data_IF_242432891903
#
_entry.id   IF_242432891903
#
_cell.length_a   1.000
_cell.length_b   1.000
_cell.length_c   1.000
_cell.angle_alpha   90.00
_cell.angle_beta   90.00
_cell.angle_gamma   90.00
#
_symmetry.space_group_name_H-M   'P 1'
#
loop_
_entity.id
_entity.type
_entity.pdbx_description
1 polymer ?
#
# COMPACT_ATOMS: atom_id res chain seq x y z
N UNK A 1 15.08 -6.12 2.96
CA UNK A 1 14.76 -7.12 4.04
C UNK A 1 12.75 -6.92 4.08
N UNK A 2 12.13 -6.05 4.15
CA UNK A 2 10.27 -6.26 4.39
C UNK A 2 10.48 -4.85 3.40
N UNK A 3 8.82 -5.20 2.74
CA UNK A 3 8.06 -4.15 1.87
C UNK A 3 7.01 -4.39 2.11
N UNK A 4 6.07 -3.03 1.94
CA UNK A 4 4.50 -2.94 2.58
C UNK A 4 4.20 -3.70 1.73
N UNK A 5 2.80 -4.45 1.74
CA UNK A 5 1.46 -4.30 1.38
C UNK A 5 0.83 -3.73 0.47
N UNK A 6 -0.04 -3.37 -0.46
CA UNK A 6 -0.65 -3.00 -1.00
C UNK A 6 -1.94 -3.69 -1.48
N UNK A 7 -3.15 -2.61 -0.78
CA UNK A 7 -4.45 -2.65 -1.46
C UNK A 7 -4.89 -1.43 -2.13
N UNK A 8 -5.91 -1.56 -2.92
CA UNK A 8 -6.63 0.06 -3.47
C UNK A 8 -8.16 -0.45 -3.48
N UNK A 9 -9.25 0.35 -2.38
CA UNK A 9 -10.26 -0.07 -2.00
C UNK A 9 -11.32 0.81 -2.68
N UNK A 10 -11.86 0.50 -2.91
CA UNK A 10 -13.39 1.70 -3.44
C UNK A 10 -14.75 1.75 -2.71
N UNK A 11 -14.86 2.89 -2.18
CA UNK A 11 -15.90 2.96 -1.18
C UNK A 11 -17.29 3.72 -1.84
N UNK A 12 -18.53 2.99 -2.24
CA UNK A 12 -19.52 3.49 -2.56
C UNK A 12 -20.60 3.86 -1.52
N UNK A 13 -21.12 5.37 -1.47
CA UNK A 13 -21.75 5.94 -0.59
C UNK A 13 -23.06 6.08 -1.24
N UNK A 14 -24.13 6.03 -0.97
CA UNK A 14 -25.49 5.87 -1.84
C UNK A 14 -26.32 6.29 -1.17
N UNK A 15 -26.98 7.49 -1.77
CA UNK A 15 -28.17 8.59 -1.28
C UNK A 15 -29.07 8.61 -2.16
N UNK A 16 -29.94 9.65 -2.40
CA UNK A 16 -31.16 9.77 -2.98
C UNK A 16 -30.83 11.51 -3.97
N UNK A 17 -30.95 11.25 -4.81
CA UNK A 17 -31.29 12.96 -5.43
C UNK A 17 -32.38 13.65 -5.15
N UNK A 18 -32.16 14.78 -5.25
CA UNK A 18 -33.20 15.79 -5.08
C UNK A 18 -32.37 17.27 -5.50
N UNK A 19 -33.47 18.03 -5.30
CA UNK A 19 -33.31 19.35 -5.36
C UNK A 19 -32.95 20.09 -4.41
N UNK A 20 -31.46 20.86 -4.04
CA UNK A 20 -30.70 21.22 -2.76
C UNK A 20 -31.91 22.09 -1.92
N UNK A 21 -32.51 22.72 -2.50
CA UNK A 21 -33.13 23.53 -1.66
C UNK A 21 -34.82 23.12 -0.92
N UNK A 22 -34.88 21.74 -1.23
CA UNK A 22 -36.01 20.87 -1.00
C UNK A 22 -35.46 20.27 0.06
N UNK A 23 -36.35 19.34 0.87
CA UNK A 23 -35.93 18.45 1.80
C UNK A 23 -36.00 17.22 1.27
N UNK A 24 -35.86 16.64 0.49
CA UNK A 24 -36.50 15.31 -0.68
C UNK A 24 -35.28 14.63 -1.03
N UNK A 25 -33.84 15.00 -1.09
CA UNK A 25 -32.82 14.19 -0.81
C UNK A 25 -32.06 13.77 0.25
N UNK A 26 -31.02 12.82 0.00
CA UNK A 26 -30.22 12.28 0.82
C UNK A 26 -28.92 11.87 0.21
N UNK A 27 -28.23 13.16 1.22
CA UNK A 27 -26.70 13.34 0.55
C UNK A 27 -25.54 12.56 0.77
N UNK A 28 -25.05 11.75 -0.30
CA UNK A 28 -24.28 10.92 -0.93
C UNK A 28 -22.91 11.41 -0.08
N UNK A 29 -22.85 12.55 0.01
CA UNK A 29 -21.16 12.84 0.35
C UNK A 29 -21.32 12.97 1.63
N UNK A 30 -22.21 13.54 2.47
CA UNK A 30 -22.67 13.39 3.74
C UNK A 30 -22.44 12.23 4.62
N UNK A 31 -23.08 10.97 3.87
CA UNK A 31 -22.86 9.84 4.23
C UNK A 31 -21.55 9.13 4.09
N UNK A 32 -20.94 9.48 2.86
CA UNK A 32 -19.56 9.25 2.84
C UNK A 32 -18.57 9.91 4.08
N UNK A 33 -18.74 11.06 4.88
CA UNK A 33 -17.79 11.53 5.64
C UNK A 33 -17.47 10.88 6.63
N UNK A 34 -18.43 9.91 7.40
CA UNK A 34 -17.96 9.62 8.78
C UNK A 34 -17.33 8.47 8.17
N UNK A 35 -17.21 7.89 7.09
CA UNK A 35 -16.04 6.80 6.79
C UNK A 35 -14.72 7.32 6.42
N UNK A 36 -14.84 8.29 5.88
CA UNK A 36 -13.48 9.41 4.93
C UNK A 36 -12.73 9.79 6.68
N UNK A 37 -13.53 10.21 7.32
CA UNK A 37 -13.06 10.33 8.89
C UNK A 37 -12.26 9.06 9.39
N UNK A 38 -12.89 8.31 9.13
CA UNK A 38 -12.90 6.73 10.29
C UNK A 38 -11.10 6.51 9.20
N UNK A 39 -11.28 6.49 8.00
CA UNK A 39 -9.91 5.74 7.72
C UNK A 39 -9.09 7.01 7.75
N UNK A 40 -8.66 8.56 7.96
CA UNK A 40 -8.21 9.27 8.53
C UNK A 40 -7.89 9.13 9.80
N UNK A 41 -8.26 8.59 10.76
CA UNK A 41 -7.93 8.51 11.98
C UNK A 41 -8.06 7.13 13.02
N UNK A 42 -8.51 6.05 12.45
CA UNK A 42 -8.31 4.84 12.44
C UNK A 42 -6.82 3.93 12.16
N UNK A 43 -6.50 3.58 13.76
CA UNK A 43 -5.36 3.03 14.06
C UNK A 43 -5.23 2.15 14.55
N UNK A 44 -4.59 0.66 13.44
CA UNK A 44 -4.65 -0.14 14.04
C UNK A 44 -3.30 -0.91 15.09
N UNK A 45 -4.23 -1.35 15.86
CA UNK A 45 -3.44 -2.26 17.41
C UNK A 45 -2.17 -2.18 16.99
N UNK A 46 -1.51 -3.18 16.51
CA UNK A 46 -0.10 -3.72 16.39
C UNK A 46 0.55 -3.01 14.99
N UNK A 47 1.33 -3.08 15.50
CA UNK A 47 2.46 -2.11 14.65
C UNK A 47 3.75 -2.68 14.87
N UNK A 48 4.04 -2.94 13.12
CA UNK A 48 5.03 -3.58 12.71
C UNK A 48 6.84 -2.64 13.29
N UNK A 49 7.44 -3.36 13.60
CA UNK A 49 8.67 -2.93 14.21
C UNK A 49 9.77 -2.41 13.20
N UNK A 50 9.69 -3.23 11.91
CA UNK A 50 10.16 -2.49 10.38
C UNK A 50 9.34 -1.37 9.39
N UNK A 51 8.39 -2.05 9.58
CA UNK A 51 7.28 -1.07 8.47
C UNK A 51 6.63 -0.08 9.41
N UNK A 52 6.50 -0.01 10.79
CA UNK A 52 5.55 0.77 11.31
C UNK A 52 3.84 0.06 11.32
N UNK A 53 2.97 1.41 11.26
CA UNK A 53 1.70 1.11 11.16
C UNK A 53 1.24 0.55 9.72
N UNK A 54 -0.03 0.22 9.79
CA UNK A 54 -0.80 -0.02 8.65
C UNK A 54 -1.19 1.76 8.15
N UNK A 55 -1.06 1.64 7.10
CA UNK A 55 -1.06 3.19 6.53
C UNK A 55 -2.84 3.05 5.35
N UNK A 56 -3.75 4.14 5.60
CA UNK A 56 -4.76 3.94 4.63
C UNK A 56 -4.57 5.58 4.51
N UNK A 57 -4.83 5.87 3.18
CA UNK A 57 -5.29 7.07 2.57
C UNK A 57 -6.39 7.23 1.64
N UNK A 58 -7.38 8.16 1.97
CA UNK A 58 -8.26 8.33 0.58
C UNK A 58 -7.63 9.38 -0.48
N UNK A 59 -7.39 8.83 -1.64
CA UNK A 59 -6.43 9.35 -2.53
C UNK A 59 -7.61 10.41 -3.78
N UNK A 60 -8.63 9.57 -3.85
CA UNK A 60 -9.93 9.90 -4.60
C UNK A 60 -11.35 10.37 -4.18
N UNK A 61 -11.93 11.31 -4.97
CA UNK A 61 -12.88 11.42 -4.52
C UNK A 61 -13.93 12.12 -5.55
N UNK A 62 -14.97 11.70 -5.93
CA UNK A 62 -16.08 12.15 -7.08
C UNK A 62 -17.36 11.96 -6.55
N UNK A 63 -17.93 12.99 -6.31
CA UNK A 63 -19.64 13.16 -6.36
C UNK A 63 -19.95 14.18 -6.79
N UNK A 64 -21.66 14.24 -6.80
CA UNK A 64 -22.32 15.21 -7.61
C UNK A 64 -21.75 15.66 -9.27
N UNK A 65 -23.09 16.02 -9.81
CA UNK A 65 -23.05 16.63 -11.30
C UNK A 65 -23.40 18.10 -11.49
N UNK A 66 -24.10 18.50 -10.52
CA UNK A 66 -25.00 20.22 -10.58
C UNK A 66 -24.85 20.31 -8.84
N UNK A 67 -24.35 21.80 -9.15
CA UNK A 67 -24.20 23.08 -7.77
C UNK A 67 -25.77 22.97 -6.86
N UNK A 68 -27.27 22.55 -7.91
CA UNK A 68 -28.41 22.72 -6.88
C UNK A 68 -29.12 21.28 -6.86
N UNK A 69 -28.21 20.51 -7.75
CA UNK A 69 -29.01 18.96 -6.94
C UNK A 69 -28.09 17.99 -5.92
N UNK A 70 -29.06 17.25 -5.12
CA UNK A 70 -28.27 16.71 -3.96
C UNK A 70 -27.88 15.14 -4.67
N UNK A 71 -26.49 14.87 -4.58
CA UNK A 71 -26.11 13.65 -5.08
C UNK A 71 -26.68 12.39 -4.50
N UNK A 72 -26.62 11.36 -5.40
CA UNK A 72 -27.21 10.27 -4.52
C UNK A 72 -25.87 9.19 -5.21
N UNK A 73 -25.02 9.44 -5.16
CA UNK A 73 -23.54 8.86 -5.47
C UNK A 73 -22.80 9.90 -4.70
N UNK A 74 -21.24 8.75 -3.81
CA UNK A 74 -20.32 9.60 -3.45
C UNK A 74 -19.42 8.55 -4.26
N UNK A 75 -18.43 8.43 -4.47
CA UNK A 75 -17.31 7.27 -4.69
C UNK A 75 -16.01 7.76 -4.09
N UNK A 76 -15.36 7.04 -3.46
CA UNK A 76 -14.09 7.48 -3.02
C UNK A 76 -12.89 6.35 -3.15
N UNK A 77 -11.72 6.74 -3.61
CA UNK A 77 -10.57 5.35 -3.11
C UNK A 77 -10.24 5.66 -2.45
N UNK A 78 -9.23 4.67 -1.78
CA UNK A 78 -8.29 4.32 -0.79
C UNK A 78 -7.12 3.47 -1.06
N UNK A 79 -5.73 3.99 -1.20
CA UNK A 79 -4.56 3.26 -0.43
C UNK A 79 -3.90 2.51 0.75
N UNK A 80 -4.10 1.70 0.93
CA UNK A 80 -3.85 0.39 2.05
C UNK A 80 -2.82 0.17 2.25
N UNK A 81 -1.70 0.40 2.92
CA UNK A 81 -0.05 -0.20 3.18
C UNK A 81 -0.54 -1.00 3.66
N UNK A 82 -0.57 -2.13 4.02
CA UNK A 82 -0.34 -3.56 4.83
C UNK A 82 1.13 -3.52 5.39
N UNK A 83 1.07 -4.10 6.44
CA UNK A 83 2.47 -4.40 7.04
C UNK A 83 2.70 -6.27 6.98
N UNK A 84 3.70 -6.57 7.60
CA UNK A 84 3.79 -7.89 7.96
C UNK A 84 3.57 -8.36 9.31
N UNK A 85 2.67 -7.38 10.06
CA UNK A 85 1.90 -7.93 11.25
C UNK A 85 0.59 -8.07 10.99
N UNK A 86 -0.23 -8.00 10.11
CA UNK A 86 -1.06 -7.85 9.28
C UNK A 86 -1.85 -8.44 7.89
N UNK A 87 -2.10 -9.67 7.50
CA UNK A 87 -2.77 -10.48 6.45
C UNK A 87 -3.70 -8.75 5.99
N UNK A 88 -3.57 -8.70 4.73
CA UNK A 88 -4.47 -8.43 3.42
C UNK A 88 -5.85 -8.26 3.81
N UNK A 89 -6.25 -10.09 4.34
CA UNK A 89 -8.08 -10.05 4.70
C UNK A 89 -8.53 -9.94 5.92
N UNK A 90 -7.23 -9.83 7.15
CA UNK A 90 -7.15 -9.28 8.29
C UNK A 90 -7.43 -7.83 8.07
N UNK A 91 -7.00 -6.96 7.41
CA UNK A 91 -6.85 -5.73 7.29
C UNK A 91 -8.63 -5.33 6.28
N UNK A 92 -8.77 -5.61 5.75
CA UNK A 92 -9.83 -5.77 4.94
C UNK A 92 -11.17 -6.07 5.96
N UNK A 93 -10.80 -7.47 6.36
CA UNK A 93 -12.35 -7.42 7.51
C UNK A 93 -12.94 -6.51 8.46
N UNK A 94 -11.69 -5.69 8.92
CA UNK A 94 -11.44 -4.59 9.74
C UNK A 94 -12.21 -3.60 9.58
N UNK A 95 -11.67 -3.07 8.31
CA UNK A 95 -12.33 -1.78 7.28
C UNK A 95 -14.23 -2.35 6.83
N UNK A 96 -14.06 -3.38 6.78
CA UNK A 96 -15.79 -3.90 6.57
C UNK A 96 -16.30 -3.45 8.09
N UNK A 97 -15.85 -4.42 9.28
CA UNK A 97 -16.43 -4.37 10.22
C UNK A 97 -16.84 -2.83 10.86
N UNK A 98 -16.16 -1.51 10.10
CA UNK A 98 -16.33 -0.41 10.86
C UNK A 98 -16.66 0.36 9.49
N UNK A 99 -17.03 0.53 8.59
CA UNK A 99 -17.33 1.07 7.68
C UNK A 99 -19.02 0.98 7.04
N UNK A 100 -19.67 2.03 7.46
CA UNK A 100 -21.39 1.98 6.85
C UNK A 100 -21.54 2.00 5.03
N UNK A 101 -20.59 2.10 4.54
CA UNK A 101 -21.38 2.17 2.96
C UNK A 101 -20.55 0.77 2.63
N UNK A 102 -21.00 0.42 1.02
CA UNK A 102 -20.55 -0.65 0.06
C UNK A 102 -18.54 -0.28 0.04
N UNK A 103 -18.04 -1.53 0.90
CA UNK A 103 -16.69 -1.66 0.37
C UNK A 103 -16.31 -2.61 -0.54
N UNK A 104 -15.17 -2.15 -1.82
CA UNK A 104 -15.05 -2.98 -2.87
C UNK A 104 -13.47 -2.72 -2.95
N UNK A 105 -13.02 -4.22 -3.20
CA UNK A 105 -11.45 -4.62 -3.71
C UNK A 105 -11.23 -4.18 -5.14
N UNK A 106 -10.29 -3.11 -5.50
CA UNK A 106 -10.22 -2.96 -6.50
C UNK A 106 -8.64 -4.11 -7.29
N UNK A 107 -7.73 -3.63 -5.81
CA UNK A 107 -6.75 -4.38 -6.19
C UNK A 107 -6.29 -5.05 -4.60
N UNK A 108 -5.96 -6.26 -4.05
CA UNK A 108 -5.59 -6.96 -2.97
C UNK A 108 -4.69 -8.07 -3.13
N UNK A 109 -3.66 -8.12 -4.01
CA UNK A 109 -2.87 -9.57 -4.24
C UNK A 109 -1.73 -8.98 -3.36
N UNK A 110 -1.27 -7.77 -3.68
CA UNK A 110 0.19 -7.48 -2.87
C UNK A 110 0.36 -7.59 -1.55
N UNK A 111 1.13 -8.69 -0.75
CA UNK A 111 1.19 -8.54 0.26
C UNK A 111 2.30 -8.13 1.10
N UNK A 112 2.45 -8.00 2.22
CA UNK A 112 3.78 -7.37 2.98
C UNK A 112 5.05 -8.31 3.33
N UNK A 113 5.66 -8.54 2.80
CA UNK A 113 6.84 -9.29 3.17
C UNK A 113 8.04 -8.87 4.29
N UNK A 114 8.52 -9.63 4.96
CA UNK A 114 9.61 -9.73 5.31
C UNK A 114 10.44 -10.92 5.58
N UNK A 115 11.65 -10.49 5.78
CA UNK A 115 12.50 -11.97 5.71
C UNK A 115 13.09 -11.65 7.42
N UNK A 116 13.25 -12.80 8.21
CA UNK A 116 13.86 -12.76 9.53
C UNK A 116 15.16 -12.48 9.22
N UNK A 117 15.65 -11.51 10.63
CA UNK A 117 16.91 -11.28 10.48
C UNK A 117 18.04 -11.94 10.72
N UNK A 118 17.71 -13.52 10.92
CA UNK A 118 19.10 -14.68 11.00
C UNK A 118 18.91 -15.17 9.56
N UNK A 119 18.07 -14.91 8.97
CA UNK A 119 18.32 -15.35 7.31
C UNK A 119 19.47 -15.71 6.77
N UNK A 120 19.85 -16.63 5.74
CA UNK A 120 21.74 -16.50 5.44
C UNK A 120 21.82 -15.32 4.38
N UNK A 121 20.54 -15.37 3.35
CA UNK A 121 20.12 -13.91 2.71
C UNK A 121 20.58 -12.09 3.44
N UNK A 122 20.51 -12.43 4.59
CA UNK A 122 20.40 -11.12 5.27
C UNK A 122 21.97 -11.09 5.66
N UNK A 123 22.23 -12.30 6.34
CA UNK A 123 23.86 -12.65 7.23
C UNK A 123 24.95 -12.33 5.64
N UNK A 124 24.55 -13.10 4.29
CA UNK A 124 25.54 -12.79 3.52
C UNK A 124 25.47 -11.19 3.03
N UNK A 125 24.74 -10.54 2.96
CA UNK A 125 23.94 -9.10 2.28
C UNK A 125 25.30 -8.14 3.72
N UNK A 126 24.93 -8.55 4.42
CA UNK A 126 26.09 -7.87 5.49
C UNK A 126 27.55 -7.81 5.17
N UNK A 127 27.79 -9.41 5.33
CA UNK A 127 29.13 -9.80 4.98
C UNK A 127 29.89 -9.14 3.74
N UNK A 128 29.05 -9.17 2.53
CA UNK A 128 29.68 -8.14 1.43
C UNK A 128 28.99 -6.98 1.07
N UNK A 129 28.89 -5.83 2.95
CA UNK A 129 28.94 -4.70 2.76
C UNK A 129 27.75 -4.04 2.47
N UNK A 130 26.51 -4.91 2.06
CA UNK A 130 25.02 -4.06 1.60
C UNK A 130 24.66 -3.64 2.48
N UNK A 131 24.04 -2.53 2.81
CA UNK A 131 23.29 -1.77 3.80
C UNK A 131 21.61 -2.66 3.42
N UNK A 132 21.03 -2.92 4.75
CA UNK A 132 19.81 -4.16 4.87
C UNK A 132 18.58 -2.85 5.45
N UNK A 133 17.80 -2.87 4.52
CA UNK A 133 16.84 -1.49 4.12
C UNK A 133 15.55 -1.88 3.91
N UNK A 134 13.90 -1.41 4.61
CA UNK A 134 13.05 -1.56 4.67
C UNK A 134 12.62 -0.59 3.10
N UNK A 135 11.34 -1.20 3.04
CA UNK A 135 10.68 -0.19 1.31
C UNK A 135 9.21 -0.01 1.87
N UNK A 136 9.03 1.10 2.04
CA UNK A 136 7.58 1.71 2.17
C UNK A 136 6.73 1.57 0.93
N UNK A 137 7.23 0.80 -0.21
CA UNK A 137 6.30 0.23 -1.54
C UNK A 137 6.06 -0.73 -1.78
N UNK A 138 5.34 -1.61 -2.67
CA UNK A 138 5.52 -2.63 -2.78
C UNK A 138 5.96 -2.98 -4.24
N UNK A 139 6.23 -4.44 -4.58
CA UNK A 139 6.58 -4.51 -6.13
C UNK A 139 5.63 -6.12 -6.19
N UNK A 140 6.92 -6.47 -7.22
CA UNK A 140 5.98 -8.02 -7.20
C UNK A 140 6.67 -9.15 -6.17
N UNK A 141 7.55 -8.99 -5.02
CA UNK A 141 7.69 -9.32 -4.51
C UNK A 141 6.31 -9.91 -2.93
N UNK A 142 5.52 -9.16 -3.22
CA UNK A 142 4.23 -9.42 -2.69
C UNK A 142 3.10 -10.39 -3.63
N UNK A 143 3.82 -10.43 -4.54
CA UNK A 143 2.65 -11.77 -4.86
C UNK A 143 3.73 -13.50 -4.99
N UNK A 144 4.61 -13.28 -4.24
CA UNK A 144 5.74 -14.50 -4.00
C UNK A 144 5.76 -15.23 -2.46
N UNK A 145 5.38 -16.25 -2.65
CA UNK A 145 5.21 -17.26 -1.23
C UNK A 145 6.23 -17.80 -0.79
N UNK A 146 7.75 -17.75 -1.11
CA UNK A 146 8.61 -17.73 -0.45
C UNK A 146 9.63 -16.54 0.52
N UNK A 147 10.07 -17.10 1.14
CA UNK A 147 11.08 -15.48 1.59
C UNK A 147 12.33 -15.15 0.54
N UNK A 148 12.03 -14.22 0.47
CA UNK A 148 12.64 -13.66 -0.53
C UNK A 148 13.07 -11.94 -0.25
N UNK A 149 14.38 -11.60 -0.80
CA UNK A 149 14.51 -10.31 -0.91
C UNK A 149 14.60 -9.51 -1.87
N UNK A 150 14.58 -7.93 -1.72
CA UNK A 150 14.52 -7.12 -3.15
C UNK A 150 16.12 -6.46 -3.00
N UNK A 151 16.81 -6.68 -4.10
CA UNK A 151 17.70 -5.97 -4.64
C UNK A 151 17.53 -5.52 -5.71
N UNK A 152 18.87 -4.64 -6.19
CA UNK A 152 18.95 -3.96 -7.27
C UNK A 152 19.97 -2.61 -7.84
N UNK A 153 20.71 -2.97 -8.89
CA UNK A 153 21.47 -1.79 -9.56
C UNK A 153 20.54 -0.44 -9.24
N UNK A 154 21.49 0.92 -8.96
CA UNK A 154 20.39 1.98 -9.19
C UNK A 154 20.43 2.76 -7.65
N UNK A 155 19.56 3.66 -7.72
CA UNK A 155 18.83 4.69 -6.46
C UNK A 155 17.44 4.51 -6.59
N UNK A 156 16.64 4.11 -5.71
CA UNK A 156 15.76 4.18 -5.74
C UNK A 156 14.49 5.54 -5.34
N UNK A 157 15.49 6.88 -5.40
CA UNK A 157 15.24 8.32 -5.33
C UNK A 157 14.92 8.54 -7.09
N UNK A 158 15.59 7.96 -7.74
CA UNK A 158 15.43 8.02 -9.18
C UNK A 158 14.03 7.30 -10.23
N UNK A 159 13.52 6.74 -9.16
CA UNK A 159 12.56 6.20 -9.69
C UNK A 159 11.29 7.29 -9.82
N UNK A 160 10.06 6.52 -11.21
CA UNK A 160 9.26 7.12 -11.47
C UNK A 160 9.39 9.04 -11.32
N UNK A 161 10.31 9.68 -11.62
CA UNK A 161 10.95 10.80 -12.19
C UNK A 161 10.96 10.95 -13.74
N UNK A 162 10.66 12.15 -14.18
CA UNK A 162 10.57 12.79 -15.55
C UNK A 162 11.95 12.00 -16.10
N UNK A 163 13.03 12.09 -15.78
CA UNK A 163 14.15 11.82 -16.33
C UNK A 163 14.75 10.50 -15.45
N UNK A 164 13.94 9.54 -15.60
CA UNK A 164 14.75 8.04 -14.84
C UNK A 164 15.84 7.70 -15.96
N UNK A 165 17.15 7.65 -14.74
CA UNK A 165 17.70 6.81 -15.62
C UNK A 165 18.78 6.30 -14.32
N UNK A 166 19.34 4.95 -15.04
CA UNK A 166 20.37 4.12 -14.21
C UNK A 166 22.39 4.33 -14.84
N UNK A 167 22.76 3.94 -14.67
CA UNK A 167 24.17 4.60 -14.93
C UNK A 167 24.69 3.61 -15.44
N UNK A 168 25.97 3.10 -16.24
CA UNK A 168 26.17 1.78 -16.76
C UNK A 168 27.12 1.04 -15.69
N UNK A 169 27.78 1.89 -14.73
CA UNK A 169 28.55 1.65 -13.91
C UNK A 169 27.86 1.09 -12.66
N UNK A 170 26.44 1.66 -12.25
CA UNK A 170 25.66 0.86 -11.72
C UNK A 170 25.14 -0.51 -11.84
N UNK A 171 24.87 -0.62 -12.94
CA UNK A 171 24.47 -2.35 -13.69
C UNK A 171 25.71 -3.15 -13.85
N UNK A 172 27.03 -2.62 -13.89
CA UNK A 172 28.06 -3.22 -13.38
C UNK A 172 28.22 -4.07 -12.23
N UNK A 173 28.30 -2.83 -11.30
CA UNK A 173 28.50 -2.74 -9.89
C UNK A 173 27.25 -3.99 -9.05
N UNK A 174 25.99 -3.73 -9.78
CA UNK A 174 24.93 -4.56 -9.47
C UNK A 174 25.49 -5.89 -10.29
N UNK A 175 25.61 -6.47 -11.02
CA UNK A 175 26.27 -8.25 -11.28
C UNK A 175 27.30 -8.23 -10.66
N UNK A 176 28.35 -7.36 -10.01
CA UNK A 176 29.42 -8.30 -9.09
C UNK A 176 28.64 -8.35 -7.81
N UNK A 177 27.63 -7.23 -7.33
CA UNK A 177 26.89 -7.34 -6.15
C UNK A 177 26.29 -8.97 -6.40
N UNK A 178 25.55 -9.09 -7.45
CA UNK A 178 24.95 -10.29 -7.13
C UNK A 178 25.96 -11.45 -6.84
N UNK A 179 26.62 -11.42 -7.86
CA UNK A 179 27.82 -12.66 -7.85
C UNK A 179 28.85 -12.68 -6.41
N UNK A 180 28.64 -11.86 -5.87
CA UNK A 180 29.22 -11.75 -4.36
C UNK A 180 28.76 -12.69 -3.87
N UNK A 181 27.03 -11.70 -3.48
CA UNK A 181 25.65 -12.43 -2.78
C UNK A 181 25.94 -13.86 -2.54
N UNK A 182 25.65 -13.84 -4.29
CA UNK A 182 25.43 -15.96 -4.49
C UNK A 182 26.43 -16.75 -4.00
N UNK A 183 27.48 -16.30 -3.75
CA UNK A 183 28.65 -17.35 -3.52
C UNK A 183 29.39 -17.30 -2.26
N UNK A 184 28.56 -15.81 -1.55
CA UNK A 184 28.91 -15.93 -0.14
C UNK A 184 27.53 -16.51 0.60
N UNK A 185 26.24 -17.35 -0.19
CA UNK A 185 25.30 -18.34 0.51
C UNK A 185 26.48 -19.64 0.27
N UNK A 186 26.73 -20.37 1.41
CA UNK A 186 26.59 -21.67 1.53
C UNK A 186 25.32 -22.47 1.34
N UNK A 187 25.02 -22.95 0.14
CA UNK A 187 23.80 -24.12 -0.33
C UNK A 187 24.45 -25.60 0.25
#
# INVERSE_FOLDING_TARGET
IAERGHMTLEVLARGKSGHAARENGENAIIKALPDIQWFQTYEFPKVSDLLGPVKMTVTMIEAGTSSNAVPDECRFVVDVRTTDVYGNEEVMETIRGHIGNEVKPLSRHLKASRLPDNHPLITAAREIGLEVITSPTSSDQGLIDVPSVKIGPGKSERSHTSDEYIRMSEIREGIDTFIQLLQSLEL
#
